data_IF_174882003034
#
_entry.id   IF_174882003034
#
_cell.length_a   1.000
_cell.length_b   1.000
_cell.length_c   1.000
_cell.angle_alpha   90.00
_cell.angle_beta   90.00
_cell.angle_gamma   90.00
#
_symmetry.space_group_name_H-M   'P 1'
#
loop_
_entity.id
_entity.type
_entity.pdbx_description
1 polymer ?
#
# COMPACT_ATOMS: atom_id res chain seq x y z
N UNK A 1 13.34 -36.74 17.64
CA UNK A 1 13.77 -35.20 18.29
C UNK A 1 13.93 -34.44 16.30
N UNK A 2 12.93 -33.67 16.47
CA UNK A 2 13.09 -32.53 15.07
C UNK A 2 14.14 -32.15 14.99
N UNK A 3 14.69 -32.30 13.49
CA UNK A 3 15.92 -31.70 13.01
C UNK A 3 15.71 -29.96 12.87
N UNK A 4 16.39 -29.38 13.84
CA UNK A 4 16.75 -27.68 13.10
C UNK A 4 16.21 -27.46 12.01
N UNK A 5 15.60 -26.67 11.22
CA UNK A 5 15.50 -26.36 9.96
C UNK A 5 16.08 -25.66 9.62
N UNK A 6 17.42 -25.09 9.20
CA UNK A 6 18.16 -24.00 8.97
C UNK A 6 17.77 -22.84 8.72
N UNK A 7 18.28 -21.70 9.11
CA UNK A 7 17.75 -20.49 9.01
C UNK A 7 18.21 -20.32 7.41
N UNK A 8 16.62 -20.39 6.80
CA UNK A 8 16.72 -19.58 5.71
C UNK A 8 17.26 -17.85 5.23
N UNK A 9 18.67 -18.17 4.47
CA UNK A 9 18.63 -17.09 3.22
C UNK A 9 18.03 -16.71 2.37
N UNK A 10 17.13 -15.37 2.39
CA UNK A 10 16.87 -14.82 1.42
C UNK A 10 17.48 -15.41 0.11
N UNK A 11 16.12 -16.11 -1.15
CA UNK A 11 16.59 -16.48 -1.94
C UNK A 11 17.91 -15.59 -2.48
N UNK A 12 19.04 -16.19 -3.11
CA UNK A 12 20.08 -15.37 -4.10
C UNK A 12 19.75 -14.58 -5.08
N UNK A 13 18.95 -13.52 -5.01
CA UNK A 13 18.32 -12.46 -6.54
C UNK A 13 17.43 -11.69 -6.64
N UNK A 14 16.86 -11.89 -4.97
CA UNK A 14 15.55 -10.44 -4.73
C UNK A 14 16.26 -9.86 -4.33
N UNK A 15 16.25 -8.73 -4.25
CA UNK A 15 16.47 -7.27 -3.91
C UNK A 15 15.16 -6.60 -3.60
N UNK A 16 15.01 -6.68 -2.10
CA UNK A 16 14.04 -5.81 -1.69
C UNK A 16 13.80 -4.30 -1.84
N UNK A 17 15.19 -3.98 -1.63
CA UNK A 17 15.24 -2.27 -1.60
C UNK A 17 15.15 -1.72 -3.18
N UNK A 18 15.55 -2.79 -4.51
CA UNK A 18 15.01 -2.11 -5.51
C UNK A 18 13.51 -2.25 -5.68
N UNK A 19 12.97 -3.73 -5.40
CA UNK A 19 11.68 -3.33 -5.46
C UNK A 19 11.21 -2.28 -4.69
N UNK A 20 11.18 -2.22 -3.50
CA UNK A 20 10.55 -1.44 -2.41
C UNK A 20 10.79 0.29 -3.49
N UNK A 21 11.76 0.90 -3.74
CA UNK A 21 12.11 2.04 -4.56
C UNK A 21 10.97 2.20 -5.76
N UNK A 22 11.22 0.95 -6.59
CA UNK A 22 10.58 1.48 -7.95
C UNK A 22 8.61 1.19 -7.24
N UNK A 23 8.47 0.43 -6.35
CA UNK A 23 6.80 0.59 -6.21
C UNK A 23 6.60 2.14 -5.51
N UNK A 24 7.36 2.47 -4.77
CA UNK A 24 7.76 4.10 -4.09
C UNK A 24 7.67 5.17 -4.75
N UNK A 25 8.35 5.00 -6.19
CA UNK A 25 8.57 5.66 -6.82
C UNK A 25 6.78 5.99 -7.83
N UNK A 26 6.08 5.22 -8.26
CA UNK A 26 4.98 5.29 -8.45
C UNK A 26 4.05 6.02 -7.32
N UNK A 27 4.11 5.65 -6.29
CA UNK A 27 3.29 6.38 -5.35
C UNK A 27 3.53 7.60 -5.21
N UNK A 28 4.75 7.86 -5.02
CA UNK A 28 5.25 9.62 -5.14
C UNK A 28 4.45 10.49 -6.65
N UNK A 29 4.94 9.85 -7.97
CA UNK A 29 4.52 10.56 -8.58
C UNK A 29 2.77 10.79 -8.76
N UNK A 30 2.26 9.59 -8.08
CA UNK A 30 1.10 9.96 -8.24
C UNK A 30 0.30 10.27 -7.50
N UNK A 31 1.03 10.57 -6.21
CA UNK A 31 0.59 11.56 -5.01
C UNK A 31 0.71 13.11 -5.21
N UNK A 32 1.95 13.12 -6.23
CA UNK A 32 2.59 14.83 -6.60
C UNK A 32 1.72 15.43 -7.87
N UNK A 33 1.18 14.39 -8.84
CA UNK A 33 0.21 14.91 -9.49
C UNK A 33 -0.75 15.23 -8.99
N UNK A 34 -1.32 14.47 -8.04
CA UNK A 34 -2.72 14.67 -7.72
C UNK A 34 -2.79 15.95 -6.94
N UNK A 35 -1.80 16.29 -6.46
CA UNK A 35 -1.31 17.52 -5.03
C UNK A 35 -1.69 18.46 -6.18
N UNK A 36 -0.68 18.63 -7.96
CA UNK A 36 -1.09 20.14 -8.53
C UNK A 36 -2.18 19.70 -9.24
N UNK A 37 -2.69 18.41 -9.76
CA UNK A 37 -4.15 18.80 -10.54
C UNK A 37 -5.31 18.80 -9.83
N UNK A 38 -5.30 19.16 -8.12
CA UNK A 38 -6.51 19.26 -7.27
C UNK A 38 -6.42 21.01 -7.19
N UNK A 39 -5.25 21.58 -7.72
CA UNK A 39 -5.28 23.46 -7.66
C UNK A 39 -6.27 23.59 -8.62
N UNK A 40 -6.65 23.01 -9.74
CA UNK A 40 -7.52 23.56 -11.09
C UNK A 40 -8.35 22.51 -11.70
N UNK A 41 -9.62 21.82 -10.56
CA UNK A 41 -10.21 20.73 -11.09
C UNK A 41 -10.76 20.53 -12.83
N UNK A 42 -11.30 21.85 -12.96
CA UNK A 42 -11.72 22.17 -14.07
C UNK A 42 -11.09 22.10 -15.90
N UNK A 43 -9.16 22.12 -15.36
CA UNK A 43 -8.44 22.34 -16.35
C UNK A 43 -8.40 20.85 -16.23
N UNK A 44 -8.16 19.99 -15.32
CA UNK A 44 -7.96 18.44 -14.95
C UNK A 44 -8.90 17.49 -15.42
N UNK A 45 -10.03 18.39 -15.48
CA UNK A 45 -11.16 17.26 -16.29
C UNK A 45 -11.33 17.30 -17.44
N UNK A 46 -10.92 18.52 -18.09
CA UNK A 46 -10.63 19.03 -19.68
C UNK A 46 -9.75 18.08 -20.19
N UNK A 47 -8.65 17.84 -19.61
CA UNK A 47 -7.24 17.54 -19.75
C UNK A 47 -7.26 15.89 -20.02
N UNK A 48 -8.02 15.60 -18.69
CA UNK A 48 -9.06 13.99 -19.10
C UNK A 48 -10.00 13.79 -19.90
N UNK A 49 -10.35 14.69 -20.37
CA UNK A 49 -11.63 13.77 -21.56
C UNK A 49 -10.84 14.08 -22.48
N UNK A 50 -9.35 15.07 -23.06
CA UNK A 50 -8.94 14.95 -23.82
C UNK A 50 -8.18 14.03 -23.87
N UNK A 51 -7.54 13.35 -23.21
CA UNK A 51 -6.97 12.21 -22.75
C UNK A 51 -7.87 10.90 -23.58
N UNK A 52 -8.62 11.03 -23.17
CA UNK A 52 -10.10 9.23 -23.33
C UNK A 52 -10.21 9.68 -24.54
N UNK A 53 -9.93 11.13 -25.31
CA UNK A 53 -10.61 10.87 -26.70
C UNK A 53 -9.18 10.51 -27.25
N UNK A 54 -7.85 10.05 -26.89
CA UNK A 54 -7.06 9.73 -28.18
C UNK A 54 -7.58 7.57 -28.27
N UNK A 55 -7.86 7.42 -29.46
CA UNK A 55 -7.88 6.48 -29.77
C UNK A 55 -6.85 5.14 -29.34
N UNK A 56 -5.65 5.53 -28.78
CA UNK A 56 -4.54 4.42 -28.59
C UNK A 56 -5.10 4.43 -26.48
N UNK A 57 -5.60 5.24 -26.26
CA UNK A 57 -5.70 5.61 -24.86
C UNK A 57 -7.25 4.34 -24.56
N UNK A 58 -8.14 4.25 -25.30
CA UNK A 58 -9.15 3.08 -25.63
C UNK A 58 -8.80 1.64 -25.37
N UNK A 59 -7.64 1.52 -26.30
CA UNK A 59 -6.77 0.32 -26.58
C UNK A 59 -5.85 -0.78 -25.12
N UNK A 60 -5.79 0.46 -24.41
CA UNK A 60 -5.14 -0.37 -22.91
C UNK A 60 -4.15 0.42 -22.38
N UNK A 61 -3.58 1.42 -22.72
CA UNK A 61 -2.73 2.34 -22.10
C UNK A 61 -2.71 3.69 -22.35
N UNK A 62 -3.04 4.58 -21.37
CA UNK A 62 -2.39 4.41 -19.65
C UNK A 62 -3.67 3.80 -18.80
N UNK A 63 -5.12 3.38 -19.79
CA UNK A 63 -6.78 3.35 -19.01
C UNK A 63 -7.11 1.93 -19.76
N UNK A 64 -7.95 1.58 -19.01
CA UNK A 64 -9.21 0.88 -19.63
C UNK A 64 -9.00 -0.65 -19.45
N UNK A 65 -7.73 -1.33 -18.70
CA UNK A 65 -7.36 -2.54 -18.69
C UNK A 65 -5.96 -2.91 -19.30
N UNK A 66 -4.42 -2.19 -17.86
CA UNK A 66 -3.56 -3.05 -17.67
C UNK A 66 -3.41 -4.31 -18.01
N UNK A 67 -3.79 -4.61 -19.10
CA UNK A 67 -4.22 -6.13 -19.83
C UNK A 67 -2.84 -6.21 -20.24
N UNK A 68 -1.33 -6.46 -19.99
CA UNK A 68 -0.33 -6.67 -20.73
C UNK A 68 -0.56 -8.09 -21.80
N UNK A 69 -0.77 -7.94 -22.95
CA UNK A 69 -1.14 -8.75 -23.78
C UNK A 69 -0.57 -10.10 -23.52
N UNK A 70 -0.85 -11.26 -23.66
CA UNK A 70 -0.18 -12.44 -23.59
C UNK A 70 1.18 -12.60 -23.80
N UNK A 71 1.65 -12.07 -25.48
CA UNK A 71 2.75 -11.51 -25.72
C UNK A 71 3.65 -10.65 -25.69
N UNK A 72 2.85 -9.96 -25.04
CA UNK A 72 3.60 -8.28 -24.49
C UNK A 72 4.84 -8.46 -23.36
N UNK A 73 5.63 -7.29 -23.55
CA UNK A 73 7.13 -7.74 -22.47
C UNK A 73 6.71 -6.64 -21.92
N UNK A 74 6.62 -7.32 -20.02
CA UNK A 74 6.03 -6.17 -19.03
C UNK A 74 7.33 -5.24 -19.30
N UNK A 75 8.64 -5.53 -19.02
CA UNK A 75 9.76 -5.04 -18.47
C UNK A 75 9.72 -3.83 -19.54
N UNK A 76 9.93 -4.38 -20.77
CA UNK A 76 9.58 -3.12 -21.83
C UNK A 76 8.29 -1.68 -21.62
N UNK A 77 7.41 -2.56 -20.90
CA UNK A 77 6.02 -1.23 -20.52
C UNK A 77 6.71 -0.72 -19.34
N UNK A 78 7.27 -0.94 -18.49
CA UNK A 78 7.72 -0.70 -17.26
C UNK A 78 8.60 0.90 -17.53
N UNK A 79 9.81 -0.04 -18.35
CA UNK A 79 10.89 1.48 -18.95
C UNK A 79 10.25 2.53 -19.47
N UNK A 80 8.93 2.57 -20.50
CA UNK A 80 8.15 3.00 -21.01
C UNK A 80 7.44 3.90 -20.27
N UNK A 81 6.90 3.48 -18.87
CA UNK A 81 6.48 4.14 -17.84
C UNK A 81 7.07 4.86 -17.73
N UNK A 82 8.53 4.73 -16.91
CA UNK A 82 9.39 5.18 -16.26
C UNK A 82 10.15 6.27 -17.18
N UNK A 83 10.11 6.01 -18.61
CA UNK A 83 10.59 7.16 -19.43
C UNK A 83 9.60 8.17 -19.21
N UNK A 84 7.98 8.18 -19.64
CA UNK A 84 6.93 8.84 -19.02
C UNK A 84 7.07 9.87 -17.83
N UNK A 85 7.70 9.25 -16.47
CA UNK A 85 7.60 9.53 -15.22
C UNK A 85 8.53 10.36 -14.94
N UNK A 86 10.02 10.22 -16.16
CA UNK A 86 10.86 11.05 -15.61
C UNK A 86 11.29 11.96 -16.57
N UNK A 87 10.35 12.11 -17.53
CA UNK A 87 10.03 13.67 -18.32
C UNK A 87 9.92 14.81 -17.58
N UNK A 88 10.56 15.55 -17.86
CA UNK A 88 10.77 16.98 -17.07
C UNK A 88 9.43 18.00 -17.06
N UNK A 89 8.37 17.99 -18.32
CA UNK A 89 7.10 18.62 -18.77
C UNK A 89 6.07 18.21 -17.76
N UNK A 90 5.37 19.48 -17.12
CA UNK A 90 4.69 19.54 -16.50
C UNK A 90 3.18 20.05 -16.68
N UNK A 91 3.23 20.10 -18.22
CA UNK A 91 1.61 20.72 -18.65
C UNK A 91 0.78 20.30 -17.85
N UNK A 92 -0.63 20.73 -18.01
CA UNK A 92 -1.65 20.29 -17.57
C UNK A 92 -2.00 18.77 -18.10
N UNK A 93 -1.77 18.90 -19.10
CA UNK A 93 -1.61 17.70 -19.79
C UNK A 93 -1.09 16.38 -19.57
N UNK A 94 0.11 17.35 -19.50
CA UNK A 94 1.36 15.84 -19.08
C UNK A 94 0.93 15.17 -17.32
N UNK A 95 0.77 16.45 -16.73
CA UNK A 95 0.40 15.72 -15.58
C UNK A 95 -0.76 15.18 -15.45
N UNK A 96 -1.93 14.82 -16.34
CA UNK A 96 -3.00 13.96 -15.71
C UNK A 96 -2.17 12.83 -16.40
N UNK A 97 -1.79 12.80 -18.00
CA UNK A 97 -1.03 11.70 -18.64
C UNK A 97 -0.04 11.28 -17.32
N UNK A 98 1.06 11.24 -16.76
CA UNK A 98 1.31 11.09 -15.86
C UNK A 98 0.89 10.52 -14.50
N UNK A 99 -0.33 10.82 -14.10
CA UNK A 99 -1.20 10.20 -13.32
C UNK A 99 -1.58 8.99 -13.52
N UNK A 100 -2.25 8.89 -14.86
CA UNK A 100 -2.43 7.92 -15.19
C UNK A 100 -1.56 6.87 -15.29
N UNK A 101 -0.34 7.14 -15.99
CA UNK A 101 0.92 6.01 -16.29
C UNK A 101 1.21 5.53 -14.83
N UNK A 102 1.37 5.92 -14.19
CA UNK A 102 1.75 5.91 -12.62
C UNK A 102 1.08 4.81 -11.86
N UNK A 103 -0.40 4.85 -12.01
CA UNK A 103 -1.19 4.11 -11.62
C UNK A 103 -1.22 3.03 -12.53
N UNK A 104 -0.92 2.98 -14.14
CA UNK A 104 -0.67 1.64 -14.67
C UNK A 104 0.62 1.30 -14.50
N UNK A 105 1.41 1.86 -14.63
CA UNK A 105 3.35 1.48 -13.97
C UNK A 105 2.92 0.26 -12.79
N UNK A 106 2.59 0.78 -11.61
CA UNK A 106 2.04 0.44 -10.22
C UNK A 106 1.19 -1.32 -10.54
N UNK A 107 0.28 -0.89 -11.04
CA UNK A 107 -0.59 -2.28 -11.94
C UNK A 107 0.04 -3.62 -12.06
N UNK A 108 0.86 -3.13 -12.96
CA UNK A 108 2.03 -4.04 -14.28
C UNK A 108 3.09 -4.89 -13.32
N UNK A 109 4.16 -3.43 -12.48
CA UNK A 109 4.91 -3.87 -11.40
C UNK A 109 4.75 -4.81 -10.45
N UNK A 110 3.17 -4.82 -9.63
CA UNK A 110 2.78 -5.57 -9.04
C UNK A 110 2.75 -7.08 -9.61
N UNK A 111 1.99 -7.04 -10.76
CA UNK A 111 1.42 -8.48 -10.86
C UNK A 111 2.84 -8.92 -11.58
N UNK A 112 3.39 -8.37 -13.08
CA UNK A 112 4.98 -9.33 -13.63
C UNK A 112 6.00 -8.88 -12.86
N UNK A 113 5.74 -8.09 -12.36
CA UNK A 113 7.65 -7.96 -11.20
C UNK A 113 8.12 -8.08 -9.97
N UNK A 114 6.64 -7.63 -8.95
CA UNK A 114 6.65 -8.25 -7.74
C UNK A 114 6.52 -9.43 -7.55
N UNK A 115 4.90 -10.05 -8.42
CA UNK A 115 4.79 -11.30 -7.92
C UNK A 115 5.35 -12.26 -8.50
N UNK A 116 6.03 -11.91 -9.60
CA UNK A 116 7.03 -13.25 -10.17
C UNK A 116 8.40 -13.27 -9.74
N UNK A 117 9.23 -12.27 -8.93
CA UNK A 117 9.91 -12.21 -8.22
C UNK A 117 10.15 -12.77 -6.86
N UNK A 118 8.61 -12.67 -5.94
CA UNK A 118 8.67 -12.78 -4.75
C UNK A 118 8.23 -14.11 -4.96
N UNK A 119 7.18 -14.93 -6.18
CA UNK A 119 6.47 -16.18 -6.15
C UNK A 119 5.67 -16.09 -4.78
N UNK A 120 4.87 -17.22 -4.39
CA UNK A 120 3.99 -17.64 -3.27
C UNK A 120 5.06 -16.90 -1.90
N UNK A 121 5.81 -16.52 -2.20
CA UNK A 121 6.48 -15.84 -0.76
C UNK A 121 6.22 -15.02 -0.05
N UNK A 122 5.26 -14.90 0.58
CA UNK A 122 4.26 -13.74 1.42
C UNK A 122 4.58 -12.82 2.01
N UNK A 123 6.04 -13.29 2.89
CA UNK A 123 6.71 -12.68 3.64
C UNK A 123 7.79 -11.76 2.96
N UNK A 124 8.33 -12.13 1.53
CA UNK A 124 8.72 -10.82 0.87
C UNK A 124 7.94 -10.03 0.13
N UNK A 125 6.82 -10.61 -0.29
CA UNK A 125 5.75 -9.29 -0.90
C UNK A 125 5.30 -8.36 0.12
N UNK A 126 5.52 -8.43 1.93
CA UNK A 126 4.68 -7.90 2.62
C UNK A 126 6.39 -7.14 3.13
N UNK A 127 7.53 -7.42 2.94
CA UNK A 127 9.08 -6.74 2.81
C UNK A 127 8.54 -5.64 2.15
N UNK A 128 8.56 -5.71 0.69
CA UNK A 128 8.33 -4.99 -0.23
C UNK A 128 7.62 -3.65 -0.10
N UNK A 129 6.52 -3.98 0.48
CA UNK A 129 4.73 -3.35 0.51
C UNK A 129 5.15 -2.32 2.18
N UNK A 130 6.09 -2.89 2.86
CA UNK A 130 5.98 -2.25 4.42
C UNK A 130 7.14 -1.14 3.64
N UNK A 131 8.46 -1.71 3.46
CA UNK A 131 9.49 -0.86 2.95
C UNK A 131 8.96 0.63 1.69
N UNK A 132 8.45 -0.08 0.49
CA UNK A 132 7.95 1.04 0.12
C UNK A 132 7.53 2.22 0.45
N UNK A 133 6.03 1.86 1.17
CA UNK A 133 5.25 2.47 2.00
C UNK A 133 6.32 3.65 3.09
N UNK A 134 7.20 3.15 3.36
CA UNK A 134 8.07 3.98 3.80
C UNK A 134 9.11 5.03 3.45
N UNK A 135 9.15 4.23 2.65
CA UNK A 135 9.99 5.66 1.31
C UNK A 135 9.42 6.56 0.57
N UNK A 136 7.96 6.25 0.66
CA UNK A 136 7.08 7.02 0.28
C UNK A 136 6.55 7.93 1.15
N UNK A 137 6.55 7.42 2.62
CA UNK A 137 6.03 8.55 3.44
C UNK A 137 6.98 9.59 4.03
N UNK A 138 8.68 9.21 3.63
CA UNK A 138 9.48 9.64 3.90
C UNK A 138 9.66 10.91 2.97
N UNK A 139 9.26 10.65 1.94
CA UNK A 139 8.78 11.37 0.27
C UNK A 139 7.89 12.74 1.06
N UNK A 140 6.77 12.09 0.87
CA UNK A 140 5.74 12.76 1.45
C UNK A 140 5.53 14.18 2.28
N UNK A 141 6.41 13.57 3.55
CA UNK A 141 6.78 14.45 4.65
C UNK A 141 8.02 15.44 4.19
N UNK A 142 8.54 15.41 3.09
CA UNK A 142 9.57 16.42 2.72
C UNK A 142 9.01 17.15 1.60
N UNK A 143 8.26 16.76 0.53
CA UNK A 143 7.93 16.65 -0.71
C UNK A 143 6.49 17.61 -1.01
N UNK A 144 5.76 17.56 -0.12
CA UNK A 144 4.17 17.64 -0.09
C UNK A 144 3.60 18.75 1.42
N UNK A 145 2.85 19.46 1.13
CA UNK A 145 2.48 20.03 2.19
C UNK A 145 1.63 19.30 3.22
N UNK A 146 1.73 19.40 4.39
CA UNK A 146 1.00 18.58 5.52
C UNK A 146 -0.69 18.96 4.88
N UNK A 147 -1.30 17.91 4.68
CA UNK A 147 -3.02 18.00 4.38
C UNK A 147 -3.99 19.23 5.20
N UNK A 148 -3.47 20.74 4.77
CA UNK A 148 -4.47 21.76 4.93
C UNK A 148 -5.59 21.27 5.56
N UNK A 149 -4.95 21.68 7.02
CA UNK A 149 -6.71 21.69 7.66
C UNK A 149 -8.02 20.86 7.84
N UNK A 150 -8.00 19.67 8.25
CA UNK A 150 -9.47 19.48 8.92
C UNK A 150 -9.61 21.12 9.39
N UNK A 151 -10.37 21.85 9.37
CA UNK A 151 -10.71 23.26 9.75
C UNK A 151 -12.02 22.55 10.84
N UNK A 152 -11.46 23.03 12.02
CA UNK A 152 -12.09 22.51 13.13
C UNK A 152 -13.22 24.08 12.37
N UNK A 153 -14.41 23.50 11.96
CA UNK A 153 -15.53 24.08 11.88
C UNK A 153 -16.53 23.33 12.07
N UNK A 154 -17.59 23.09 13.37
CA UNK A 154 -18.32 21.69 13.58
C UNK A 154 -19.63 22.32 13.01
N UNK A 155 -19.39 22.23 11.91
CA UNK A 155 -21.23 21.84 11.10
C UNK A 155 -22.18 20.89 11.18
N UNK A 156 -22.59 20.23 12.06
CA UNK A 156 -23.30 18.73 12.05
C UNK A 156 -23.91 18.58 10.52
N UNK A 157 -23.76 17.39 10.41
CA UNK A 157 -24.33 16.58 9.35
C UNK A 157 -25.45 16.13 9.54
N UNK A 158 -26.31 15.93 8.78
CA UNK A 158 -27.82 15.87 9.02
C UNK A 158 -27.23 13.81 9.12
N UNK A 159 -27.97 13.33 10.50
CA UNK A 159 -27.81 11.65 9.99
C UNK A 159 -27.81 11.14 8.95
N UNK A 160 -26.91 9.89 8.71
CA UNK A 160 -27.47 8.76 7.90
C UNK A 160 -28.97 8.10 8.37
N UNK A 161 -29.19 7.52 6.94
CA UNK A 161 -30.71 6.83 7.15
C UNK A 161 -30.60 5.65 8.24
N UNK A 162 -31.00 5.42 9.01
CA UNK A 162 -31.01 3.88 9.45
C UNK A 162 -30.90 2.70 8.54
N UNK A 163 -29.78 1.75 8.69
CA UNK A 163 -29.55 0.49 7.89
C UNK A 163 -30.62 -0.98 7.83
N UNK A 164 -31.27 -1.28 7.36
CA UNK A 164 -32.09 -2.58 7.97
C UNK A 164 -32.07 -3.46 8.78
N UNK A 165 -32.59 -3.93 9.67
CA UNK A 165 -32.09 -4.44 10.73
C UNK A 165 -31.59 -6.21 10.15
N UNK A 166 -30.02 -6.17 10.02
CA UNK A 166 -29.80 -7.56 9.26
C UNK A 166 -30.14 -8.78 10.32
N UNK A 167 -31.15 -9.92 9.45
CA UNK A 167 -30.64 -11.24 9.72
C UNK A 167 -29.88 -11.93 9.36
N UNK A 168 -29.04 -12.44 10.97
CA UNK A 168 -28.44 -13.61 10.87
C UNK A 168 -27.27 -13.70 11.94
N UNK A 169 -27.14 -14.30 13.01
CA UNK A 169 -26.12 -14.20 14.04
C UNK A 169 -24.84 -13.90 13.57
N UNK A 170 -23.99 -13.42 13.14
CA UNK A 170 -22.68 -13.51 12.59
C UNK A 170 -21.45 -13.84 13.95
N UNK A 171 -20.99 -15.00 13.70
CA UNK A 171 -19.52 -15.43 14.43
C UNK A 171 -18.72 -14.22 13.94
N UNK A 172 -18.90 -12.98 15.17
CA UNK A 172 -18.72 -11.55 14.78
C UNK A 172 -16.78 -11.59 15.00
N UNK A 173 -15.86 -12.02 13.41
CA UNK A 173 -14.76 -11.72 13.37
C UNK A 173 -14.49 -9.69 13.08
N UNK A 174 -14.20 -9.71 13.76
CA UNK A 174 -14.66 -7.86 14.30
C UNK A 174 -12.87 -6.85 13.36
N UNK A 175 -13.50 -6.33 12.21
CA UNK A 175 -12.28 -5.50 11.83
C UNK A 175 -11.62 -4.74 12.39
N UNK A 176 -10.41 -4.40 12.66
CA UNK A 176 -10.04 -3.10 14.02
C UNK A 176 -10.36 -2.36 13.08
N UNK A 177 -10.82 -0.70 13.48
CA UNK A 177 -11.06 0.54 13.28
C UNK A 177 -9.56 1.00 14.31
N UNK A 178 -9.62 2.22 13.46
CA UNK A 178 -8.42 3.71 14.01
C UNK A 178 -8.60 4.04 14.93
N UNK A 179 -9.40 3.90 16.33
CA UNK A 179 -9.61 4.48 17.13
C UNK A 179 -8.76 2.94 18.06
N UNK A 180 -9.46 1.90 17.70
CA UNK A 180 -9.01 0.59 18.35
C UNK A 180 -7.63 0.31 17.67
N UNK A 181 -6.98 0.38 16.83
CA UNK A 181 -5.44 0.52 16.29
C UNK A 181 -4.92 1.19 17.67
N UNK A 182 -5.20 2.53 17.71
CA UNK A 182 -4.23 3.17 18.40
C UNK A 182 -4.30 3.00 20.11
N UNK A 183 -5.36 2.01 20.58
CA UNK A 183 -5.50 1.83 21.82
C UNK A 183 -4.68 0.34 21.72
N UNK A 184 -5.00 -0.64 20.85
CA UNK A 184 -3.68 -1.54 20.73
C UNK A 184 -2.15 -1.19 20.62
N UNK A 185 -1.82 0.41 20.36
CA UNK A 185 -0.66 0.99 20.00
C UNK A 185 -0.25 1.20 21.45
N UNK A 186 -1.08 1.77 21.96
CA UNK A 186 -0.74 2.56 23.46
C UNK A 186 -0.52 1.18 24.47
N UNK A 187 -1.41 0.14 24.16
CA UNK A 187 -1.36 -0.96 25.15
C UNK A 187 0.27 -1.86 24.58
N UNK A 188 0.83 -1.54 24.95
CA UNK A 188 2.60 -1.83 24.91
C UNK A 188 2.60 -3.56 25.13
N UNK A 189 2.76 -4.17 25.63
CA UNK A 189 2.79 -4.95 26.72
C UNK A 189 1.94 -6.39 26.13
N UNK A 190 0.16 -5.29 25.92
CA UNK A 190 -0.78 -6.31 25.76
C UNK A 190 -1.45 -6.99 24.61
N UNK A 191 -0.07 -5.69 23.54
CA UNK A 191 -0.21 -6.24 22.14
C UNK A 191 0.50 -7.52 21.64
N UNK A 192 1.69 -7.94 22.36
CA UNK A 192 2.20 -9.52 22.99
C UNK A 192 1.57 -10.87 23.06
N UNK A 193 0.39 -11.00 23.54
CA UNK A 193 -0.48 -11.42 23.89
C UNK A 193 -1.84 -11.77 22.80
N UNK A 194 -1.92 -10.33 21.64
CA UNK A 194 -2.46 -10.38 20.82
C UNK A 194 -2.28 -11.02 19.76
N UNK A 195 -3.43 -11.55 19.31
CA UNK A 195 -3.03 -12.47 17.59
C UNK A 195 -4.05 -12.15 16.97
N UNK A 196 -3.76 -11.76 15.51
CA UNK A 196 -4.34 -11.27 14.64
C UNK A 196 -4.63 -11.59 13.15
N UNK A 197 -5.61 -11.55 12.41
CA UNK A 197 -5.82 -11.74 11.47
C UNK A 197 -6.06 -11.09 10.11
N UNK A 198 -4.73 -11.11 9.18
CA UNK A 198 -4.93 -10.21 8.17
C UNK A 198 -5.82 -10.55 7.06
N UNK A 199 -6.90 -9.60 6.70
CA UNK A 199 -8.18 -9.99 5.88
C UNK A 199 -8.74 -10.83 5.52
N UNK A 200 -9.70 -11.36 6.86
CA UNK A 200 -10.38 -12.52 7.33
C UNK A 200 -11.31 -12.99 5.97
N UNK A 201 -11.81 -12.20 4.79
CA UNK A 201 -12.37 -12.87 3.94
C UNK A 201 -11.85 -12.90 2.45
N UNK A 202 -10.68 -12.71 2.37
CA UNK A 202 -9.67 -12.91 0.89
C UNK A 202 -9.19 -14.03 1.23
N UNK A 203 -8.77 -15.38 0.04
CA UNK A 203 -7.96 -16.47 0.03
C UNK A 203 -6.52 -16.02 0.94
N UNK A 204 -5.94 -15.10 0.89
CA UNK A 204 -4.94 -14.60 1.74
C UNK A 204 -4.92 -14.22 2.76
N UNK A 205 -5.68 -15.37 3.62
CA UNK A 205 -5.50 -15.15 5.42
C UNK A 205 -4.56 -15.98 5.69
N UNK A 206 -3.02 -14.88 6.85
CA UNK A 206 -2.30 -15.01 7.39
C UNK A 206 -2.64 -14.79 8.61
N UNK A 207 -2.37 -15.37 9.79
CA UNK A 207 -2.27 -15.28 11.28
C UNK A 207 -1.45 -14.32 11.58
N UNK A 208 -1.00 -13.23 12.34
CA UNK A 208 -0.02 -12.73 12.78
C UNK A 208 -0.04 -12.09 14.33
N UNK A 209 0.88 -12.15 15.10
CA UNK A 209 1.39 -11.82 16.58
C UNK A 209 2.48 -10.86 16.85
N UNK A 210 2.60 -9.86 17.22
CA UNK A 210 4.32 -9.08 18.00
C UNK A 210 4.53 -10.28 18.64
N UNK A 211 6.21 -10.81 18.16
CA UNK A 211 7.05 -11.23 19.24
C UNK A 211 7.67 -10.57 20.50
N UNK A 212 8.37 -9.28 19.94
CA UNK A 212 9.06 -8.70 20.57
C UNK A 212 8.69 -7.24 20.38
N UNK A 213 8.83 -6.30 21.08
CA UNK A 213 9.03 -4.46 20.44
C UNK A 213 10.46 -3.89 20.83
N UNK A 214 11.38 -3.18 20.55
CA UNK A 214 12.39 -2.60 21.23
C UNK A 214 12.30 -0.89 20.73
N UNK A 215 12.35 -0.43 22.22
CA UNK A 215 12.54 0.80 22.22
C UNK A 215 14.13 1.59 22.05
N UNK A 216 14.43 2.28 20.66
CA UNK A 216 15.43 2.83 20.56
C UNK A 216 15.59 4.23 21.47
N UNK A 217 16.94 4.58 20.96
CA UNK A 217 16.73 6.10 21.30
C UNK A 217 16.36 6.77 20.73
N UNK A 218 15.84 8.04 21.44
CA UNK A 218 14.52 8.68 21.01
C UNK A 218 13.30 8.90 21.20
N UNK A 219 13.00 7.09 21.65
CA UNK A 219 11.83 6.91 21.84
C UNK A 219 10.71 6.38 21.39
N UNK A 220 11.35 6.13 19.74
CA UNK A 220 11.13 5.13 18.77
C UNK A 220 10.86 3.69 18.97
N UNK A 221 9.83 3.30 18.73
CA UNK A 221 9.60 1.94 18.93
C UNK A 221 9.29 1.23 17.52
N UNK A 222 10.08 0.04 17.93
CA UNK A 222 9.99 -1.30 17.17
C UNK A 222 9.02 -1.90 16.77
N UNK A 223 8.46 -2.51 16.70
CA UNK A 223 7.56 -4.04 16.57
C UNK A 223 7.82 -5.02 15.64
N UNK A 224 8.40 -6.04 16.38
CA UNK A 224 8.50 -7.62 15.37
C UNK A 224 7.74 -8.19 15.85
N UNK A 225 7.14 -8.31 13.93
CA UNK A 225 6.06 -9.27 13.94
C UNK A 225 6.28 -10.63 13.18
N UNK A 226 5.65 -11.77 13.77
CA UNK A 226 5.61 -13.16 13.24
C UNK A 226 4.03 -13.19 12.63
N UNK A 227 4.12 -13.64 11.22
CA UNK A 227 3.28 -14.46 10.69
C UNK A 227 3.02 -15.91 10.62
N UNK A 228 2.16 -16.56 10.91
CA UNK A 228 2.52 -18.18 10.35
C UNK A 228 3.02 -18.86 9.36
N UNK A 229 2.48 -17.89 8.12
CA UNK A 229 3.16 -17.95 7.02
C UNK A 229 4.82 -17.67 6.75
N UNK A 230 5.22 -16.62 7.64
CA UNK A 230 6.64 -16.04 7.64
C UNK A 230 7.17 -16.77 8.76
N UNK A 231 8.73 -17.63 8.54
CA UNK A 231 9.45 -18.18 8.94
C UNK A 231 10.59 -16.73 10.09
N UNK A 232 10.12 -16.00 9.92
CA UNK A 232 11.04 -15.30 10.45
C UNK A 232 10.56 -13.62 10.73
N UNK A 233 10.19 -12.78 11.99
CA UNK A 233 9.75 -11.66 12.28
C UNK A 233 10.28 -10.71 11.25
N UNK A 234 9.03 -9.77 11.23
CA UNK A 234 9.21 -8.22 10.33
C UNK A 234 9.20 -7.21 11.02
N UNK A 235 10.13 -6.48 11.16
CA UNK A 235 10.19 -5.38 12.10
C UNK A 235 9.00 -4.22 11.58
N UNK A 236 8.50 -3.59 12.16
CA UNK A 236 7.63 -2.53 11.73
C UNK A 236 7.59 -1.25 12.99
N UNK A 237 8.10 -0.06 12.27
CA UNK A 237 7.15 1.19 13.26
C UNK A 237 5.71 0.87 13.37
N UNK A 238 5.94 1.97 14.43
CA UNK A 238 4.38 2.54 15.12
C UNK A 238 3.54 2.55 14.10
N UNK A 239 3.81 3.46 13.22
CA UNK A 239 3.24 3.64 11.95
C UNK A 239 2.59 2.47 10.71
N UNK A 240 3.55 1.22 10.95
CA UNK A 240 3.51 0.22 9.90
C UNK A 240 2.76 -0.78 10.94
N UNK A 241 2.47 -0.50 11.92
CA UNK A 241 1.77 -1.35 12.90
C UNK A 241 0.42 -1.41 12.64
N UNK A 242 -0.12 0.38 12.88
CA UNK A 242 -0.99 0.86 12.19
C UNK A 242 -2.05 0.38 11.26
N UNK A 243 -1.08 0.48 9.96
CA UNK A 243 -1.60 -0.21 8.80
C UNK A 243 -1.68 -1.71 9.06
N UNK A 244 -1.28 -2.44 9.78
CA UNK A 244 -1.34 -3.91 9.93
C UNK A 244 -2.16 -4.03 10.77
N UNK A 245 -2.52 -3.35 11.34
CA UNK A 245 -3.67 -3.26 12.65
C UNK A 245 -5.41 -3.37 11.59
N UNK A 246 -5.13 -1.89 10.78
CA UNK A 246 -5.96 -1.49 10.14
C UNK A 246 -6.77 -2.78 9.11
N UNK A 247 -5.75 -3.68 8.87
CA UNK A 247 -5.86 -4.50 7.73
C UNK A 247 -6.85 -5.43 8.59
N UNK A 248 -6.47 -5.76 9.54
CA UNK A 248 -6.24 -7.40 10.22
C UNK A 248 -7.79 -6.96 11.27
N UNK A 249 -7.99 -8.23 11.54
CA UNK A 249 -9.17 -9.03 12.51
C UNK A 249 -8.23 -9.12 14.00
N UNK A 250 -9.02 -8.89 15.46
CA UNK A 250 -8.53 -9.42 16.76
C UNK A 250 -8.92 -11.03 16.69
N UNK A 251 -8.50 -12.02 16.46
CA UNK A 251 -8.15 -13.36 17.07
C UNK A 251 -8.54 -13.52 18.20
N UNK A 252 -9.40 -13.72 18.99
CA UNK A 252 -9.89 -14.25 20.50
C UNK A 252 -9.78 -15.82 20.62
#
# INVERSE_FOLDING_TARGET
>A
MPKSRSKGKVPPGVDIEDLSRQKAKYFQVHAEETHYLAADPTARDKAIEKLYQNPEVKKGFPCAGTYIGPNDDPDAFLAAVDEVLDNPDRSIDQRVFRFHVAVSGLMVFNEHRLRKAVGERHDLRMKVNVRSRQIYREWMSKNLPPPSGVADNPNPAPPPPTPPPSRLPSTSIKAITSDVAEKILAMRDEILEMRFMLEANTPDKSAWQVESYLTKKGGVVEYNVAFEDCPHAIPHDVDGMRILLLGSHVLH
#
